data_IF_196645655861
#
_entry.id   IF_196645655861
#
_cell.length_a   1.000
_cell.length_b   1.000
_cell.length_c   1.000
_cell.angle_alpha   90.00
_cell.angle_beta   90.00
_cell.angle_gamma   90.00
#
_symmetry.space_group_name_H-M   'P 1'
#
loop_
_entity.id
_entity.type
_entity.pdbx_description
1 polymer ?
#
# COMPACT_ATOMS: atom_id res chain seq x y z
N UNK A 1 4.76 17.82 -14.09
CA UNK A 1 5.40 17.98 -12.83
C UNK A 1 5.12 16.50 -12.75
N UNK A 2 6.29 15.60 -12.53
CA UNK A 2 5.72 14.73 -11.97
C UNK A 2 5.88 13.96 -10.22
N UNK A 3 4.66 14.15 -9.87
CA UNK A 3 4.56 13.22 -8.23
C UNK A 3 5.31 12.12 -8.14
N UNK A 4 5.86 12.60 -7.12
CA UNK A 4 6.77 12.03 -6.14
C UNK A 4 6.40 10.58 -5.91
N UNK A 5 5.09 10.56 -5.72
CA UNK A 5 4.35 9.30 -5.42
C UNK A 5 4.16 8.61 -6.33
N UNK A 6 4.03 9.03 -7.17
CA UNK A 6 3.46 8.42 -8.89
C UNK A 6 4.72 7.54 -9.92
N UNK A 7 6.12 8.21 -9.29
CA UNK A 7 7.04 7.59 -10.02
C UNK A 7 7.32 6.10 -9.97
N UNK A 8 7.14 5.58 -11.26
CA UNK A 8 7.28 4.22 -11.13
C UNK A 8 8.38 3.40 -10.94
N UNK A 9 9.30 4.32 -12.08
CA UNK A 9 10.87 4.21 -11.11
C UNK A 9 11.67 4.34 -10.11
N UNK A 10 10.49 4.95 -9.64
CA UNK A 10 10.66 4.97 -7.97
C UNK A 10 11.25 4.20 -6.86
N UNK A 11 11.79 4.54 -6.09
CA UNK A 11 11.99 3.70 -5.13
C UNK A 11 11.45 3.70 -3.90
N UNK A 12 10.31 2.24 -3.59
CA UNK A 12 9.43 2.91 -2.11
C UNK A 12 9.58 1.83 -0.83
N UNK A 13 8.94 2.23 -0.28
CA UNK A 13 8.97 1.41 1.16
C UNK A 13 7.25 0.96 1.72
N UNK A 14 7.32 -0.05 2.36
CA UNK A 14 6.14 0.06 2.91
C UNK A 14 5.59 0.27 4.02
N UNK A 15 5.44 1.16 4.90
CA UNK A 15 5.20 1.18 6.47
C UNK A 15 4.16 0.70 6.79
N UNK A 16 4.32 0.60 8.22
CA UNK A 16 3.07 -0.08 8.71
C UNK A 16 3.04 0.81 10.01
N UNK A 17 1.38 1.70 10.46
CA UNK A 17 1.80 1.86 11.90
C UNK A 17 1.26 1.34 13.12
N UNK A 18 0.80 1.35 13.94
CA UNK A 18 0.69 1.01 15.47
C UNK A 18 -0.44 -0.01 15.40
N UNK A 19 -1.70 0.77 14.49
CA UNK A 19 -3.08 0.19 14.42
C UNK A 19 -2.97 -0.52 12.86
N UNK A 20 -1.59 -1.35 12.18
CA UNK A 20 -1.69 -2.18 11.28
C UNK A 20 -1.94 -1.68 10.07
N UNK A 21 -2.31 -0.25 9.76
CA UNK A 21 -2.42 0.40 8.51
C UNK A 21 -1.15 0.62 7.84
N UNK A 22 -1.32 -0.31 6.00
CA UNK A 22 -0.17 -0.17 5.41
C UNK A 22 -0.34 1.54 4.80
N UNK A 23 0.71 2.11 4.32
CA UNK A 23 0.92 3.42 3.79
C UNK A 23 2.42 3.28 2.81
N UNK A 24 2.17 3.50 1.39
CA UNK A 24 3.31 3.56 0.77
C UNK A 24 3.96 4.69 0.41
N UNK A 25 5.51 4.35 0.71
CA UNK A 25 6.29 6.00 1.10
C UNK A 25 7.46 5.67 0.32
N UNK A 26 7.69 7.33 -0.24
CA UNK A 26 8.67 7.21 -0.84
C UNK A 26 10.32 7.12 -0.29
N UNK A 27 11.14 6.04 -0.97
CA UNK A 27 12.09 5.35 0.06
C UNK A 27 13.77 7.15 -0.02
N UNK A 28 13.27 8.43 -0.68
CA UNK A 28 14.05 9.14 -0.23
C UNK A 28 13.38 10.40 0.22
N UNK A 29 11.93 10.08 0.85
CA UNK A 29 11.31 10.98 1.78
C UNK A 29 11.16 10.44 3.10
N UNK A 30 11.62 11.51 4.23
CA UNK A 30 11.55 11.04 5.78
C UNK A 30 10.57 10.48 6.34
N UNK A 31 10.87 9.17 7.03
CA UNK A 31 9.30 8.61 7.74
C UNK A 31 8.62 8.91 8.74
N UNK A 32 7.48 9.19 8.97
CA UNK A 32 6.80 10.08 10.58
C UNK A 32 6.98 9.13 11.49
N UNK A 33 6.70 10.06 12.35
CA UNK A 33 6.91 9.04 13.68
C UNK A 33 5.79 8.52 13.91
N UNK A 34 5.86 7.08 15.00
CA UNK A 34 4.76 6.09 14.54
C UNK A 34 4.80 5.37 13.71
N UNK A 35 5.62 5.33 12.35
CA UNK A 35 5.16 4.25 11.45
C UNK A 35 6.64 3.50 11.18
N UNK A 36 6.62 2.43 10.89
CA UNK A 36 7.58 1.50 10.75
C UNK A 36 7.84 1.03 9.31
N UNK A 37 9.03 0.80 9.16
CA UNK A 37 9.34 -0.22 7.72
C UNK A 37 9.07 -1.54 8.09
N UNK A 38 8.21 -1.89 7.16
CA UNK A 38 8.01 -3.39 7.17
C UNK A 38 8.72 -4.03 5.41
N UNK A 39 8.85 -3.52 4.61
CA UNK A 39 8.93 -3.82 3.23
C UNK A 39 10.30 -2.51 2.65
N UNK A 40 11.18 -2.59 2.31
CA UNK A 40 12.21 -1.38 1.91
C UNK A 40 12.92 -1.50 0.95
N UNK A 41 13.39 -0.85 0.02
CA UNK A 41 13.84 -0.42 -1.40
C UNK A 41 13.73 -1.19 -2.61
N UNK A 42 12.16 -1.55 -2.60
CA UNK A 42 11.46 -2.07 -4.10
C UNK A 42 10.78 -0.99 -4.68
N UNK A 43 10.48 -1.51 -5.80
CA UNK A 43 9.45 -1.08 -6.57
C UNK A 43 8.37 -0.61 -6.64
N UNK A 44 7.97 -0.10 -7.56
CA UNK A 44 6.54 0.28 -6.72
C UNK A 44 5.22 -0.71 -6.97
N UNK A 45 5.98 -1.63 -7.77
CA UNK A 45 4.90 -2.48 -7.99
C UNK A 45 4.90 -3.60 -7.50
N UNK A 46 6.62 -4.32 -7.14
CA UNK A 46 6.49 -5.11 -5.93
C UNK A 46 6.23 -4.77 -4.42
N UNK A 47 6.31 -3.29 -4.07
CA UNK A 47 5.61 -2.74 -2.87
C UNK A 47 4.13 -3.08 -3.01
N UNK A 48 3.31 -2.70 -4.05
CA UNK A 48 1.64 -2.61 -4.21
C UNK A 48 1.32 -4.17 -4.10
N UNK A 49 2.43 -5.31 -4.63
CA UNK A 49 2.11 -6.57 -5.05
C UNK A 49 2.09 -7.44 -3.09
N UNK A 50 3.10 -6.50 -2.24
CA UNK A 50 3.58 -6.72 -0.93
C UNK A 50 2.26 -6.60 -0.23
N UNK A 51 1.79 -5.14 -0.50
CA UNK A 51 0.81 -4.58 0.23
C UNK A 51 -0.73 -5.60 0.07
N UNK A 52 -0.94 -5.80 -1.32
CA UNK A 52 -2.07 -6.51 -1.67
C UNK A 52 -2.15 -8.05 -0.98
N UNK A 53 -0.85 -8.96 -0.98
CA UNK A 53 -0.69 -9.78 -0.41
C UNK A 53 -0.60 -9.71 1.33
N UNK A 54 -0.01 -8.97 1.88
CA UNK A 54 -0.34 -9.02 3.38
C UNK A 54 -1.72 -8.42 3.92
N UNK A 55 -2.08 -7.14 2.80
CA UNK A 55 -3.14 -6.24 3.61
C UNK A 55 -4.85 -7.07 3.07
N UNK A 56 -4.52 -8.50 3.45
CA UNK A 56 -6.01 -9.26 2.94
C UNK A 56 -7.19 -8.80 3.68
N UNK A 57 -7.24 -8.00 4.41
CA UNK A 57 -8.20 -7.47 5.01
C UNK A 57 -8.51 -6.26 5.14
N UNK A 58 -8.95 -5.67 3.80
CA UNK A 58 -8.92 -4.36 3.22
C UNK A 58 -10.60 -3.90 3.40
N UNK A 59 -11.11 -5.08 3.90
CA UNK A 59 -12.63 -4.76 4.18
C UNK A 59 -13.25 -3.74 5.80
N UNK A 60 -12.56 -2.76 6.06
CA UNK A 60 -14.23 -2.26 6.54
C UNK A 60 -14.84 -3.57 7.40
N UNK A 61 -14.99 -3.93 8.47
CA UNK A 61 -16.07 -5.15 8.63
C UNK A 61 -17.81 -4.91 8.67
N UNK A 62 -17.98 -3.92 7.64
CA UNK A 62 -19.12 -3.30 7.12
C UNK A 62 -19.68 -3.55 5.72
N UNK A 63 -18.71 -4.19 5.00
CA UNK A 63 -18.95 -4.29 3.34
C UNK A 63 -18.53 -5.73 2.82
N UNK A 64 -18.43 -6.21 3.88
CA UNK A 64 -18.42 -8.22 3.47
C UNK A 64 -19.59 -8.59 2.78
N UNK A 65 -20.60 -7.56 2.09
CA UNK A 65 -22.11 -7.92 2.14
C UNK A 65 -22.54 -7.76 0.41
N UNK A 66 -21.96 -7.18 -0.21
CA UNK A 66 -22.37 -6.82 -1.66
C UNK A 66 -21.69 -6.90 -2.76
N UNK A 67 -20.99 -7.39 -3.07
CA UNK A 67 -20.00 -7.28 -3.72
C UNK A 67 -20.09 -9.11 -4.80
N UNK A 68 -20.89 -9.29 -5.21
CA UNK A 68 -21.52 -10.29 -5.98
C UNK A 68 -22.51 -9.97 -7.13
N UNK A 69 -22.23 -9.18 -8.19
CA UNK A 69 -22.76 -8.67 -9.24
C UNK A 69 -21.40 -8.07 -10.00
N UNK A 70 -21.67 -7.73 -11.29
CA UNK A 70 -22.16 -8.97 -12.82
C UNK A 70 -21.58 -8.56 -13.53
N UNK A 71 -20.74 -8.70 -14.78
CA UNK A 71 -20.05 -8.06 -15.54
C UNK A 71 -20.36 -9.81 -17.17
N UNK A 72 -21.77 -9.78 -17.19
CA UNK A 72 -21.96 -10.13 -18.78
C UNK A 72 -21.61 -9.45 -20.07
N UNK A 73 -20.99 -10.56 -20.86
CA UNK A 73 -20.96 -10.37 -21.92
C UNK A 73 -20.96 -11.78 -23.15
#
# INVERSE_FOLDING_TARGET
>A
MSNPFENENGIYNVLINEEGQHSLWPSFLVIPEGWSIIYWEESRQDCLEYINKNWTDLQPKSLKLVASSDGTK
#
